data_IF_567768531521
#
_entry.id   IF_567768531521
#
_cell.length_a   1.000
_cell.length_b   1.000
_cell.length_c   1.000
_cell.angle_alpha   90.00
_cell.angle_beta   90.00
_cell.angle_gamma   90.00
#
_symmetry.space_group_name_H-M   'P 1'
#
loop_
_entity.id
_entity.type
_entity.pdbx_description
1 polymer ?
#
# COMPACT_ATOMS: atom_id res chain seq x y z
N UNK A 1 -17.85 -24.86 -33.01
CA UNK A 1 -18.54 -24.12 -31.64
C UNK A 1 -17.94 -24.79 -30.76
N UNK A 2 -16.92 -26.03 -30.83
CA UNK A 2 -15.98 -26.69 -29.99
C UNK A 2 -14.80 -26.18 -29.11
N UNK A 3 -14.32 -24.96 -29.63
CA UNK A 3 -12.67 -24.17 -29.60
C UNK A 3 -12.96 -23.32 -28.29
N UNK A 4 -13.83 -23.24 -27.72
CA UNK A 4 -13.89 -22.58 -26.47
C UNK A 4 -14.07 -22.69 -25.26
N UNK A 5 -14.26 -24.56 -25.62
CA UNK A 5 -14.21 -25.38 -24.26
C UNK A 5 -13.18 -25.62 -23.17
N UNK A 6 -12.05 -25.69 -23.81
CA UNK A 6 -10.26 -25.61 -23.05
C UNK A 6 -10.14 -24.51 -22.11
N UNK A 7 -10.69 -23.17 -22.46
CA UNK A 7 -10.49 -22.22 -21.71
C UNK A 7 -11.28 -22.03 -20.23
N UNK A 8 -12.80 -22.24 -20.03
CA UNK A 8 -13.53 -22.49 -18.98
C UNK A 8 -13.12 -23.18 -17.98
N UNK A 9 -12.44 -24.76 -18.00
CA UNK A 9 -12.19 -25.33 -17.21
C UNK A 9 -11.26 -24.71 -16.06
N UNK A 10 -10.31 -24.22 -16.26
CA UNK A 10 -9.38 -23.36 -15.42
C UNK A 10 -9.73 -22.86 -15.13
N UNK A 11 -11.10 -21.62 -15.29
CA UNK A 11 -10.83 -20.84 -14.81
C UNK A 11 -12.63 -21.22 -14.03
N UNK A 12 -12.93 -21.84 -14.06
CA UNK A 12 -14.32 -23.14 -13.21
C UNK A 12 -13.53 -23.82 -11.78
N UNK A 13 -12.38 -24.12 -12.33
CA UNK A 13 -11.43 -24.97 -11.44
C UNK A 13 -10.45 -23.52 -10.50
N UNK A 14 -10.39 -22.47 -11.12
CA UNK A 14 -10.11 -21.55 -9.84
C UNK A 14 -11.24 -20.51 -8.95
N UNK A 15 -12.31 -20.66 -9.67
CA UNK A 15 -13.30 -20.22 -9.37
C UNK A 15 -13.88 -21.48 -7.96
N UNK A 16 -13.68 -22.88 -8.56
CA UNK A 16 -14.42 -23.33 -7.29
C UNK A 16 -13.37 -23.72 -6.03
N UNK A 17 -11.77 -23.65 -6.58
CA UNK A 17 -11.55 -23.16 -5.43
C UNK A 17 -11.25 -22.40 -4.52
N UNK A 18 -11.12 -21.08 -5.16
CA UNK A 18 -11.44 -19.03 -4.34
C UNK A 18 -12.83 -19.90 -3.35
N UNK A 19 -13.81 -20.32 -3.79
CA UNK A 19 -14.77 -20.86 -2.65
C UNK A 19 -14.28 -21.91 -1.92
N UNK A 20 -14.03 -22.89 -2.22
CA UNK A 20 -13.61 -23.51 -1.27
C UNK A 20 -12.52 -23.41 -0.54
N UNK A 21 -11.31 -22.46 -0.30
CA UNK A 21 -10.75 -21.54 0.40
C UNK A 21 -11.44 -20.30 1.58
N UNK A 22 -12.91 -19.91 0.87
CA UNK A 22 -13.33 -18.78 1.38
C UNK A 22 -14.38 -19.46 2.42
N UNK A 23 -14.92 -20.93 1.90
CA UNK A 23 -15.63 -21.62 2.95
C UNK A 23 -14.58 -22.00 4.24
N UNK A 24 -14.20 -22.66 3.88
CA UNK A 24 -13.04 -23.59 4.78
C UNK A 24 -12.18 -23.25 5.28
N UNK A 25 -11.90 -21.99 5.37
CA UNK A 25 -10.45 -20.94 5.89
C UNK A 25 -11.04 -21.28 7.44
N UNK A 26 -10.14 -21.33 8.21
CA UNK A 26 -9.81 -20.88 10.33
C UNK A 26 -9.73 -19.93 10.25
N UNK A 27 -9.61 -18.67 9.45
CA UNK A 27 -9.63 -17.25 9.75
C UNK A 27 -11.15 -16.56 9.45
N UNK A 28 -12.38 -17.45 9.18
CA UNK A 28 -13.46 -16.89 8.59
C UNK A 28 -14.05 -15.89 9.42
N UNK A 29 -13.99 -15.81 10.87
CA UNK A 29 -14.13 -15.23 12.47
C UNK A 29 -13.46 -13.89 11.90
N UNK A 30 -12.73 -14.00 12.00
CA UNK A 30 -11.24 -12.66 11.41
C UNK A 30 -12.13 -11.66 10.37
N UNK A 31 -12.24 -12.64 9.10
CA UNK A 31 -12.36 -11.78 8.19
C UNK A 31 -14.17 -11.08 8.19
N UNK A 32 -14.99 -11.79 8.60
CA UNK A 32 -16.05 -11.39 8.95
C UNK A 32 -15.98 -10.00 9.93
N UNK A 33 -15.36 -10.21 11.18
CA UNK A 33 -15.35 -9.05 11.90
C UNK A 33 -14.32 -7.65 11.15
N UNK A 34 -13.64 -8.00 10.57
CA UNK A 34 -13.02 -6.98 9.62
C UNK A 34 -13.84 -6.16 8.32
N UNK A 35 -14.85 -7.08 8.18
CA UNK A 35 -16.25 -7.03 7.44
C UNK A 35 -16.70 -5.65 8.25
N UNK A 36 -17.20 -6.01 9.07
CA UNK A 36 -17.62 -5.68 10.37
C UNK A 36 -17.49 -4.07 10.67
N UNK A 37 -16.29 -3.78 10.75
CA UNK A 37 -15.41 -3.34 11.25
C UNK A 37 -15.35 -2.02 9.82
N UNK A 38 -15.07 -2.33 8.81
CA UNK A 38 -15.25 -1.54 7.75
C UNK A 38 -16.52 -0.94 7.38
N UNK A 39 -17.68 -1.69 7.60
CA UNK A 39 -19.16 -1.29 7.40
C UNK A 39 -19.24 -0.04 8.79
N UNK A 40 -18.70 -0.29 9.88
CA UNK A 40 -19.26 1.20 10.56
C UNK A 40 -18.20 2.11 10.59
N UNK A 41 -17.34 1.58 10.59
CA UNK A 41 -15.58 2.73 10.14
C UNK A 41 -15.43 2.59 8.81
N UNK A 42 -16.25 3.25 7.88
CA UNK A 42 -16.08 3.44 6.35
C UNK A 42 -14.78 4.02 6.28
N UNK A 43 -14.28 5.43 7.02
CA UNK A 43 -12.92 5.93 6.94
C UNK A 43 -12.09 4.96 6.52
N UNK A 44 -11.98 3.52 6.78
CA UNK A 44 -10.99 2.55 6.87
C UNK A 44 -10.51 2.28 5.35
N UNK A 45 -11.42 2.25 4.45
CA UNK A 45 -11.31 1.92 3.49
C UNK A 45 -11.59 2.86 2.38
N UNK A 46 -11.98 3.94 2.80
CA UNK A 46 -12.57 5.20 1.96
C UNK A 46 -10.89 6.09 1.90
N UNK A 47 -10.11 5.78 3.18
CA UNK A 47 -8.70 6.53 2.96
C UNK A 47 -7.62 5.69 1.74
N UNK A 48 -7.93 4.87 1.97
CA UNK A 48 -7.37 3.61 0.78
C UNK A 48 -7.61 3.82 -0.87
N UNK A 49 -8.93 4.09 -0.77
CA UNK A 49 -9.37 4.47 -2.17
C UNK A 49 -9.38 5.79 -2.62
N UNK A 50 -9.36 7.04 -1.25
CA UNK A 50 -8.81 8.58 -1.45
C UNK A 50 -7.36 8.58 -2.11
N UNK A 51 -6.70 7.44 -1.43
CA UNK A 51 -5.27 7.91 -1.54
C UNK A 51 -4.65 7.17 -2.89
N UNK A 52 -5.28 5.76 -3.15
CA UNK A 52 -5.25 4.87 -4.83
C UNK A 52 -5.63 6.22 -5.97
N UNK A 53 -7.08 6.74 -5.73
CA UNK A 53 -7.80 7.95 -6.72
C UNK A 53 -6.62 8.39 -6.96
N UNK A 54 -5.95 9.56 -5.98
CA UNK A 54 -5.22 10.77 -6.25
C UNK A 54 -4.61 10.27 -6.63
N UNK A 55 -3.46 9.18 -6.28
CA UNK A 55 -2.22 8.42 -7.38
C UNK A 55 -3.09 8.27 -8.91
N UNK A 56 -4.13 7.88 -9.03
CA UNK A 56 -4.72 7.61 -10.52
C UNK A 56 -4.81 8.38 -11.16
N UNK A 57 -5.30 9.79 -10.52
CA UNK A 57 -5.17 10.78 -11.15
C UNK A 57 -4.45 11.15 -11.72
N UNK A 58 -3.62 11.57 -10.79
CA UNK A 58 -2.11 12.32 -11.24
C UNK A 58 -1.40 11.08 -11.98
N UNK A 59 -1.43 9.92 -11.94
CA UNK A 59 -0.42 9.23 -13.15
C UNK A 59 -1.44 9.52 -14.62
N UNK A 60 -2.75 10.02 -14.83
CA UNK A 60 -3.56 9.65 -15.75
C UNK A 60 -3.02 10.97 -16.35
N UNK A 61 -3.04 12.33 -15.65
CA UNK A 61 -2.97 13.23 -15.80
C UNK A 61 -1.00 13.52 -16.30
N UNK A 62 -0.16 12.81 -15.76
CA UNK A 62 1.17 13.48 -16.19
C UNK A 62 1.57 11.91 -17.23
N UNK A 63 0.85 11.13 -17.37
CA UNK A 63 1.50 10.24 -18.47
C UNK A 63 0.53 9.88 -19.50
N UNK A 64 -1.09 10.08 -19.53
CA UNK A 64 -1.64 10.16 -20.50
C UNK A 64 -1.98 11.70 -20.80
N UNK A 65 -1.08 11.26 -22.54
CA UNK A 65 -1.21 12.68 -23.62
C UNK A 65 -2.47 12.49 -23.88
N UNK A 66 -3.56 13.29 -24.00
CA UNK A 66 -4.63 13.44 -24.65
C UNK A 66 -4.91 14.51 -25.42
N UNK A 67 -4.81 14.03 -27.05
CA UNK A 67 -4.32 14.49 -28.14
C UNK A 67 -5.75 14.94 -28.65
N UNK A 68 -6.85 14.34 -29.04
CA UNK A 68 -8.16 15.19 -29.69
C UNK A 68 -9.24 14.44 -28.74
N UNK A 69 -10.62 15.19 -28.94
CA UNK A 69 -11.79 14.95 -27.94
C UNK A 69 -12.22 13.81 -28.20
N UNK A 70 -11.72 13.28 -29.72
CA UNK A 70 -12.38 11.73 -29.94
C UNK A 70 -11.94 10.52 -29.53
N UNK A 71 -10.38 10.38 -28.47
CA UNK A 71 -9.54 9.87 -27.71
C UNK A 71 -11.23 9.38 -26.55
N UNK A 72 -11.94 10.25 -26.14
CA UNK A 72 -13.27 10.15 -24.96
C UNK A 72 -14.24 9.13 -25.45
N UNK A 73 -14.59 9.20 -26.45
CA UNK A 73 -15.60 8.01 -27.45
C UNK A 73 -15.90 7.21 -26.49
N UNK A 74 -17.19 7.32 -26.04
CA UNK A 74 -17.79 6.46 -24.91
C UNK A 74 -18.52 5.33 -26.01
N UNK A 75 -18.63 5.66 -27.18
CA UNK A 75 -18.99 4.09 -27.71
C UNK A 75 -18.41 3.40 -28.19
N UNK A 76 -16.92 3.69 -28.28
CA UNK A 76 -15.51 2.85 -28.64
C UNK A 76 -15.90 1.65 -27.38
N UNK A 77 -16.18 2.35 -25.72
CA UNK A 77 -16.00 1.39 -24.50
C UNK A 77 -17.40 0.60 -24.53
N UNK A 78 -18.43 0.91 -25.41
CA UNK A 78 -19.46 -0.38 -25.15
C UNK A 78 -19.73 -1.28 -26.12
N UNK A 79 -18.81 -1.23 -27.64
CA UNK A 79 -18.84 -2.17 -28.42
C UNK A 79 -17.44 -3.62 -27.53
N UNK A 80 -17.95 -4.12 -26.81
CA UNK A 80 -17.14 -5.09 -26.01
C UNK A 80 -16.47 -6.10 -27.00
N UNK A 81 -17.12 -6.65 -28.41
CA UNK A 81 -16.67 -7.33 -29.12
C UNK A 81 -15.14 -7.03 -29.81
N UNK A 82 -14.90 -5.47 -30.03
CA UNK A 82 -13.88 -4.68 -30.92
C UNK A 82 -12.89 -4.91 -29.74
N UNK A 83 -12.73 -5.69 -28.40
CA UNK A 83 -12.13 -5.95 -27.54
C UNK A 83 -11.14 -6.62 -27.83
N UNK A 84 -9.62 -6.43 -27.63
CA UNK A 84 -8.25 -7.07 -27.84
C UNK A 84 -8.32 -8.16 -26.88
N UNK A 85 -8.50 -9.13 -26.58
CA UNK A 85 -8.02 -9.61 -24.87
C UNK A 85 -6.86 -10.22 -25.06
N UNK A 86 -6.22 -9.88 -23.85
CA UNK A 86 -4.86 -10.36 -23.91
C UNK A 86 -4.63 -12.20 -23.47
N UNK A 87 -3.16 -12.69 -23.85
CA UNK A 87 -3.06 -13.78 -23.82
C UNK A 87 -2.94 -14.18 -21.83
N UNK A 88 -3.67 -14.91 -21.13
CA UNK A 88 -3.57 -15.40 -20.41
C UNK A 88 -2.21 -15.57 -19.73
N UNK A 89 -0.88 -16.17 -20.60
CA UNK A 89 0.12 -15.79 -20.18
C UNK A 89 1.25 -15.04 -19.80
N UNK A 90 0.67 -14.04 -20.15
CA UNK A 90 0.85 -12.27 -20.35
C UNK A 90 0.24 -11.61 -18.81
N UNK A 91 -0.97 -12.37 -18.73
CA UNK A 91 -1.32 -11.56 -17.48
C UNK A 91 -0.37 -12.32 -16.74
N UNK A 92 -0.04 -13.89 -16.58
CA UNK A 92 0.06 -15.03 -15.44
C UNK A 92 1.80 -14.13 -14.86
N UNK A 93 2.20 -13.91 -16.07
CA UNK A 93 3.74 -13.37 -15.77
C UNK A 93 3.67 -11.60 -15.06
N UNK A 94 2.48 -10.91 -14.98
CA UNK A 94 2.81 -9.78 -14.64
C UNK A 94 1.95 -9.34 -13.35
N UNK A 95 1.31 -10.55 -13.27
CA UNK A 95 0.00 -10.36 -11.85
C UNK A 95 0.91 -10.77 -10.66
N UNK A 96 1.66 -11.96 -10.04
CA UNK A 96 2.47 -12.28 -9.03
C UNK A 96 3.37 -10.88 -8.39
N UNK A 97 4.18 -10.37 -8.88
CA UNK A 97 4.74 -9.48 -8.03
C UNK A 97 3.92 -8.12 -7.36
N UNK A 98 3.01 -7.44 -8.55
CA UNK A 98 1.96 -6.77 -7.83
C UNK A 98 0.80 -6.81 -6.56
N UNK A 99 0.62 -8.10 -6.71
CA UNK A 99 -0.42 -9.20 -5.62
C UNK A 99 0.67 -9.45 -4.39
N UNK A 100 1.80 -9.38 -4.80
CA UNK A 100 2.83 -10.01 -3.52
C UNK A 100 2.94 -8.20 -2.74
N UNK A 101 2.86 -7.42 -3.35
CA UNK A 101 3.38 -5.92 -2.52
C UNK A 101 2.31 -5.40 -2.39
N UNK A 102 0.67 -6.00 -2.96
CA UNK A 102 -0.42 -6.23 -2.29
C UNK A 102 -0.70 -6.51 -0.74
N UNK A 103 0.07 -7.62 -0.94
CA UNK A 103 0.01 -8.36 0.62
C UNK A 103 1.19 -8.06 1.44
N UNK A 104 2.40 -7.76 1.29
CA UNK A 104 3.00 -6.64 1.76
C UNK A 104 2.42 -5.57 2.47
N UNK A 105 1.98 -4.98 1.70
CA UNK A 105 1.32 -3.21 1.98
C UNK A 105 0.17 -3.87 3.08
N UNK A 106 -0.57 -4.77 3.10
CA UNK A 106 -0.85 -4.65 4.53
C UNK A 106 -0.38 -4.83 5.70
N UNK A 107 0.77 -5.21 5.86
CA UNK A 107 1.59 -5.04 6.83
C UNK A 107 2.21 -3.89 7.59
N UNK A 108 2.78 -3.03 6.51
CA UNK A 108 3.80 -2.16 6.80
C UNK A 108 3.65 -0.56 6.21
N UNK A 109 3.34 -0.87 4.53
CA UNK A 109 2.63 0.52 3.83
C UNK A 109 1.47 0.27 2.75
N UNK A 110 0.26 0.07 2.78
CA UNK A 110 -0.71 -0.37 2.51
C UNK A 110 -1.07 0.15 0.88
N UNK A 111 -0.73 1.37 1.16
CA UNK A 111 -0.99 2.58 -0.48
C UNK A 111 0.13 3.11 -0.34
N UNK A 112 0.48 3.97 -1.97
CA UNK A 112 0.69 5.30 -2.53
C UNK A 112 0.07 6.32 -1.87
N UNK A 113 0.93 7.50 -1.15
CA UNK A 113 0.89 8.38 -0.37
C UNK A 113 0.79 9.76 -1.50
N UNK A 114 1.51 9.51 -2.37
CA UNK A 114 1.66 10.36 -3.38
C UNK A 114 0.65 10.43 -4.25
N UNK A 115 -0.15 11.23 -4.86
CA UNK A 115 0.15 13.25 -4.58
C UNK A 115 -0.33 13.43 -3.08
N UNK A 116 -0.77 12.83 -2.68
CA UNK A 116 -1.96 13.35 -1.23
C UNK A 116 -0.60 13.88 0.28
N UNK A 117 0.80 13.25 -0.36
CA UNK A 117 1.75 13.67 0.61
C UNK A 117 2.22 15.13 0.24
N UNK A 118 2.11 15.38 -0.62
CA UNK A 118 2.24 17.35 -0.83
C UNK A 118 1.32 17.98 0.10
N UNK A 119 -0.21 17.66 0.34
CA UNK A 119 -0.94 18.30 1.50
C UNK A 119 -0.49 17.93 2.49
N UNK A 120 -0.20 16.65 3.02
CA UNK A 120 0.50 16.15 3.98
C UNK A 120 2.02 16.94 4.48
N UNK A 121 2.55 17.08 3.88
CA UNK A 121 3.80 18.27 3.77
C UNK A 121 3.50 19.55 4.14
N UNK A 122 2.53 19.99 3.83
CA UNK A 122 2.14 21.18 3.78
C UNK A 122 1.58 21.50 5.13
N UNK A 123 0.79 20.65 5.22
CA UNK A 123 -0.22 20.53 6.71
C UNK A 123 0.87 20.48 8.06
N UNK A 124 2.24 19.53 7.70
CA UNK A 124 3.32 19.49 8.73
C UNK A 124 3.88 20.90 8.74
N UNK A 125 4.66 21.27 7.72
CA UNK A 125 5.23 22.55 7.71
C UNK A 125 4.54 24.14 8.47
N UNK A 126 3.30 23.94 8.03
CA UNK A 126 2.20 24.85 8.90
C UNK A 126 2.06 24.72 9.90
N UNK A 127 2.36 23.71 10.88
CA UNK A 127 1.80 23.12 12.27
C UNK A 127 0.50 23.19 12.37
N UNK A 128 -0.14 22.29 11.33
CA UNK A 128 -1.61 22.32 11.24
C UNK A 128 -2.11 21.49 12.60
N UNK A 129 -2.95 21.95 13.46
CA UNK A 129 -3.27 21.01 15.10
C UNK A 129 -2.23 20.75 16.09
N UNK A 130 -0.60 21.27 15.85
CA UNK A 130 -0.02 21.45 16.40
C UNK A 130 1.13 20.25 15.82
N UNK A 131 0.47 19.33 14.83
CA UNK A 131 1.41 18.33 14.70
C UNK A 131 2.54 18.36 14.20
N UNK A 132 3.54 19.30 13.86
CA UNK A 132 4.94 20.15 13.86
C UNK A 132 5.22 19.28 15.34
N UNK A 133 5.03 20.11 16.38
CA UNK A 133 5.15 20.19 17.72
C UNK A 133 5.08 19.34 18.45
N UNK A 134 3.98 18.14 18.13
CA UNK A 134 3.67 17.02 18.60
C UNK A 134 4.92 16.09 18.30
N UNK A 135 4.97 16.20 17.10
CA UNK A 135 5.95 15.39 16.31
C UNK A 135 7.43 15.55 16.72
N UNK A 136 7.72 16.40 16.99
CA UNK A 136 9.42 17.44 17.28
C UNK A 136 9.13 16.50 18.95
N UNK A 137 8.85 17.05 19.79
CA UNK A 137 8.28 16.47 21.09
C UNK A 137 8.65 15.26 21.43
N UNK A 138 7.66 14.36 20.36
CA UNK A 138 7.58 12.56 20.45
C UNK A 138 9.25 12.21 20.00
N UNK A 139 9.72 12.75 19.17
CA UNK A 139 10.84 12.66 18.76
C UNK A 139 12.04 12.57 19.35
N UNK A 140 11.90 14.27 20.41
CA UNK A 140 12.90 14.00 21.23
C UNK A 140 12.74 13.22 22.59
N UNK A 141 11.76 13.46 23.12
CA UNK A 141 11.73 12.11 24.16
C UNK A 141 11.68 11.16 24.02
N UNK A 142 11.98 10.60 22.69
CA UNK A 142 12.12 9.06 22.89
C UNK A 142 13.67 8.95 22.14
N UNK A 143 14.32 9.95 21.43
CA UNK A 143 15.41 9.28 20.48
C UNK A 143 16.49 10.72 21.00
N UNK A 144 16.33 11.35 21.59
CA UNK A 144 17.05 12.31 22.39
C UNK A 144 17.57 13.00 21.62
N UNK A 145 18.85 13.57 21.46
CA UNK A 145 19.49 14.44 20.14
C UNK A 145 19.73 13.75 18.95
N UNK A 146 19.19 12.43 18.80
CA UNK A 146 19.32 11.71 17.24
C UNK A 146 17.88 12.04 16.90
N UNK A 147 16.94 12.62 17.77
CA UNK A 147 15.49 13.19 17.66
C UNK A 147 15.63 14.29 16.46
N UNK A 148 16.54 15.22 16.77
CA UNK A 148 16.04 16.19 15.98
C UNK A 148 16.94 16.00 14.56
N UNK A 149 17.92 15.29 14.44
CA UNK A 149 18.52 14.74 13.41
C UNK A 149 17.25 13.85 11.90
N UNK A 150 16.69 13.02 13.13
CA UNK A 150 15.71 12.27 12.23
C UNK A 150 14.60 13.46 11.64
N UNK A 151 13.88 14.32 12.58
CA UNK A 151 13.08 15.59 12.50
C UNK A 151 13.96 16.01 10.83
N UNK A 152 15.00 16.76 11.25
CA UNK A 152 15.49 17.38 10.07
C UNK A 152 15.50 16.91 8.53
N UNK A 153 16.01 15.27 8.74
CA UNK A 153 15.36 13.97 7.60
C UNK A 153 14.04 14.17 7.02
N UNK A 154 13.00 14.24 8.08
CA UNK A 154 11.76 14.10 7.76
C UNK A 154 11.20 15.63 6.82
N UNK A 155 11.97 16.92 7.78
CA UNK A 155 12.10 18.65 6.85
C UNK A 155 12.07 18.12 5.67
N UNK A 156 13.46 17.93 5.31
CA UNK A 156 14.23 17.65 3.97
C UNK A 156 13.28 16.83 2.81
N UNK A 157 12.81 15.85 3.31
CA UNK A 157 12.02 14.83 2.55
C UNK A 157 10.76 15.21 2.27
N UNK A 158 10.26 15.74 3.43
CA UNK A 158 8.78 16.28 2.92
C UNK A 158 9.01 17.85 1.76
N UNK A 159 9.95 18.52 2.15
CA UNK A 159 10.14 19.50 1.13
C UNK A 159 10.05 19.19 -0.41
N UNK A 160 11.37 17.51 -0.43
CA UNK A 160 11.26 17.21 -1.47
C UNK A 160 9.92 16.70 -1.97
N UNK A 161 8.92 16.31 -1.33
CA UNK A 161 7.89 15.77 -1.70
C UNK A 161 7.05 16.77 -2.06
N UNK A 162 7.10 18.30 -1.80
CA UNK A 162 6.79 19.55 -2.58
C UNK A 162 7.20 19.98 -3.69
N UNK A 163 8.52 19.60 -3.80
CA UNK A 163 8.94 20.19 -4.91
C UNK A 163 8.61 18.61 -6.20
N UNK A 164 8.47 17.78 -6.00
CA UNK A 164 8.39 16.37 -6.77
C UNK A 164 7.13 16.62 -8.00
N UNK A 165 5.88 17.38 -7.59
CA UNK A 165 4.84 17.56 -8.59
C UNK A 165 5.59 18.66 -9.37
N UNK A 166 6.41 19.47 -9.45
CA UNK A 166 7.07 20.42 -9.85
C UNK A 166 7.99 19.88 -11.12
N UNK A 167 8.52 19.08 -10.34
CA UNK A 167 9.63 18.76 -11.14
C UNK A 167 9.06 17.75 -12.50
N UNK A 168 8.37 17.01 -11.92
CA UNK A 168 7.51 15.75 -12.79
C UNK A 168 6.83 16.83 -13.86
N UNK A 169 5.83 17.37 -13.53
CA UNK A 169 5.19 18.28 -14.40
C UNK A 169 6.21 19.02 -15.23
N UNK A 170 7.29 19.30 -14.87
CA UNK A 170 8.31 20.12 -15.59
C UNK A 170 9.11 19.25 -16.35
N UNK A 171 9.28 18.17 -16.71
CA UNK A 171 10.37 17.13 -17.34
C UNK A 171 9.76 17.36 -18.66
N UNK A 172 8.68 17.66 -19.63
CA UNK A 172 8.30 17.47 -21.00
C UNK A 172 8.61 18.64 -21.16
N UNK A 173 8.40 20.02 -20.67
CA UNK A 173 9.37 21.22 -20.85
C UNK A 173 10.70 21.66 -20.09
N UNK A 174 11.49 20.47 -19.99
CA UNK A 174 13.16 20.31 -20.06
C UNK A 174 13.46 19.84 -20.89
N UNK A 175 12.63 18.08 -21.17
CA UNK A 175 12.99 17.77 -22.22
C UNK A 175 13.81 18.20 -23.42
N UNK A 176 13.36 19.06 -23.75
CA UNK A 176 13.49 20.02 -24.50
C UNK A 176 15.19 21.19 -24.66
N UNK A 177 15.30 21.25 -23.19
CA UNK A 177 16.61 22.05 -22.90
C UNK A 177 17.64 21.38 -22.11
N UNK A 178 17.53 20.21 -21.40
CA UNK A 178 18.40 19.84 -20.72
C UNK A 178 18.71 18.21 -21.12
N UNK A 179 20.01 17.75 -21.42
CA UNK A 179 19.88 16.74 -21.37
C UNK A 179 19.36 15.50 -20.37
N UNK A 180 19.01 14.40 -21.26
CA UNK A 180 17.73 13.47 -20.82
C UNK A 180 18.35 12.83 -19.36
N UNK A 181 19.52 12.50 -19.42
CA UNK A 181 20.55 12.03 -18.44
C UNK A 181 20.55 12.97 -16.91
N UNK A 182 20.57 14.51 -17.39
CA UNK A 182 20.76 15.55 -16.12
C UNK A 182 18.71 15.17 -15.33
N UNK A 183 17.94 14.81 -16.43
CA UNK A 183 16.93 15.36 -16.36
C UNK A 183 16.19 13.90 -15.29
N UNK A 184 16.65 12.75 -15.56
CA UNK A 184 16.62 11.34 -15.14
C UNK A 184 16.93 11.22 -13.48
N UNK A 185 18.49 12.11 -13.28
CA UNK A 185 18.98 12.47 -12.58
C UNK A 185 18.52 13.11 -11.55
N UNK A 186 17.94 14.39 -12.04
CA UNK A 186 17.33 15.16 -10.86
C UNK A 186 16.40 14.37 -10.64
N UNK A 187 14.98 13.98 -11.37
CA UNK A 187 13.74 12.85 -11.36
C UNK A 187 13.94 12.06 -10.09
N UNK A 188 14.92 11.13 -10.38
CA UNK A 188 15.24 10.12 -9.38
C UNK A 188 15.80 10.72 -7.88
N UNK A 189 16.17 11.60 -8.17
CA UNK A 189 17.56 12.18 -6.77
C UNK A 189 16.24 12.72 -5.77
N UNK A 190 15.41 13.76 -6.38
CA UNK A 190 14.01 13.74 -6.08
C UNK A 190 13.00 12.98 -5.48
N UNK A 191 12.54 12.27 -6.10
CA UNK A 191 12.43 10.91 -5.51
C UNK A 191 12.30 10.05 -4.75
N UNK A 192 14.02 9.79 -4.63
CA UNK A 192 14.23 9.07 -3.69
C UNK A 192 14.54 10.22 -2.35
N UNK A 193 14.36 11.17 -2.28
CA UNK A 193 14.46 12.31 -1.07
C UNK A 193 12.87 12.45 -0.68
N UNK A 194 12.24 11.89 -1.75
CA UNK A 194 10.71 12.55 -0.86
C UNK A 194 10.08 11.02 -0.83
N UNK A 195 10.83 10.05 -1.15
CA UNK A 195 10.15 8.79 -0.82
C UNK A 195 9.78 8.61 1.01
N UNK A 196 11.17 8.93 1.59
CA UNK A 196 11.31 8.90 2.94
C UNK A 196 9.78 9.50 3.69
N UNK A 197 9.32 10.77 3.37
CA UNK A 197 8.21 11.18 4.06
C UNK A 197 7.10 10.61 3.63
N UNK A 198 6.81 9.95 2.28
CA UNK A 198 6.04 9.61 1.61
C UNK A 198 5.75 8.11 2.59
N UNK A 199 6.69 7.61 2.94
CA UNK A 199 6.82 6.18 2.80
C UNK A 199 5.88 6.14 4.66
N UNK A 200 6.76 7.28 5.51
CA UNK A 200 6.36 7.47 7.04
C UNK A 200 5.20 7.83 7.09
N UNK A 201 4.44 8.73 6.11
CA UNK A 201 3.07 9.29 6.09
C UNK A 201 2.31 8.24 5.65
N UNK A 202 2.78 7.10 4.91
CA UNK A 202 1.79 6.00 4.60
C UNK A 202 1.61 5.01 6.25
N UNK A 203 2.87 4.72 6.90
CA UNK A 203 3.35 3.96 7.75
C UNK A 203 2.14 4.89 8.82
N UNK A 204 2.11 6.10 9.11
CA UNK A 204 0.98 6.67 9.72
C UNK A 204 0.11 6.12 10.01
N UNK A 205 -0.74 6.69 8.65
CA UNK A 205 -2.06 6.38 8.10
C UNK A 205 -2.15 5.32 8.34
N UNK A 206 -1.48 4.13 8.34
CA UNK A 206 -1.88 2.90 8.67
C UNK A 206 -1.97 2.53 10.24
N UNK A 207 -0.93 3.24 10.70
CA UNK A 207 -1.07 2.85 12.63
C UNK A 207 -2.03 3.81 13.26
N UNK A 208 -2.74 4.84 12.29
CA UNK A 208 -4.10 5.30 12.61
C UNK A 208 -4.77 4.44 12.43
N UNK A 209 -5.25 3.91 11.36
CA UNK A 209 -6.38 3.05 10.65
C UNK A 209 -6.55 1.44 11.36
N UNK A 210 -5.09 1.36 12.13
CA UNK A 210 -4.87 -0.05 13.07
C UNK A 210 -5.65 0.43 14.21
N UNK A 211 -5.36 1.57 14.70
CA UNK A 211 -6.20 1.72 16.21
C UNK A 211 -7.73 2.59 16.31
N UNK A 212 -7.76 2.88 15.01
CA UNK A 212 -9.79 2.77 14.51
C UNK A 212 -10.13 1.56 14.39
N UNK A 213 -9.61 0.46 13.71
CA UNK A 213 -9.98 -0.76 14.32
C UNK A 213 -9.62 -1.15 15.86
N UNK A 214 -8.93 -1.16 16.59
CA UNK A 214 -8.99 -1.87 17.65
C UNK A 214 -9.29 -0.89 18.34
N UNK A 215 -10.27 0.16 18.69
CA UNK A 215 -11.28 0.99 19.23
C UNK A 215 -12.90 0.48 18.62
N UNK A 216 -12.52 -0.07 17.91
CA UNK A 216 -14.01 -1.22 17.04
C UNK A 216 -13.74 -2.09 17.99
N UNK A 217 -12.80 -2.89 18.38
CA UNK A 217 -12.63 -4.08 18.82
C UNK A 217 -12.95 -4.07 20.12
N UNK A 218 -12.73 -3.05 20.67
CA UNK A 218 -12.97 -2.88 22.03
C UNK A 218 -14.19 -1.97 22.36
N UNK A 219 -15.05 -1.84 21.67
CA UNK A 219 -16.12 -1.31 21.88
C UNK A 219 -16.04 0.43 22.18
N UNK A 220 -15.18 1.01 22.18
CA UNK A 220 -14.55 2.33 22.42
C UNK A 220 -15.20 3.67 21.68
N UNK A 221 -15.76 4.42 22.03
CA UNK A 221 -16.20 5.75 21.36
C UNK A 221 -15.11 7.25 21.44
N UNK A 222 -14.80 7.25 20.26
CA UNK A 222 -13.39 8.27 20.40
C UNK A 222 -14.24 9.67 19.56
N UNK A 223 -13.08 10.74 20.34
CA UNK A 223 -13.28 11.84 19.30
C UNK A 223 -12.36 11.57 18.18
N UNK A 224 -12.53 12.21 17.18
CA UNK A 224 -11.73 12.54 16.30
C UNK A 224 -10.04 12.29 16.72
N UNK A 225 -9.53 13.88 17.37
CA UNK A 225 -8.82 14.59 17.85
C UNK A 225 -8.34 13.87 18.65
N UNK A 226 -8.79 13.05 19.55
CA UNK A 226 -8.22 12.05 20.69
C UNK A 226 -7.42 10.87 19.78
N UNK A 227 -8.47 10.57 18.61
CA UNK A 227 -7.66 9.36 17.94
C UNK A 227 -5.95 9.55 17.28
N UNK A 228 -6.58 11.00 16.83
CA UNK A 228 -5.07 11.18 16.02
C UNK A 228 -3.95 11.12 17.01
N UNK A 229 -4.02 12.33 18.19
CA UNK A 229 -2.65 11.99 18.75
C UNK A 229 -2.59 10.69 19.59
N UNK A 230 -3.30 9.76 19.51
CA UNK A 230 -2.70 8.66 20.29
C UNK A 230 -2.19 7.77 19.12
N UNK A 231 -2.41 8.21 17.72
CA UNK A 231 -1.92 7.81 17.20
C UNK A 231 -0.48 8.32 16.32
N UNK A 232 -0.27 9.30 16.86
CA UNK A 232 1.14 9.81 16.69
C UNK A 232 1.68 9.41 17.43
N UNK A 233 1.00 9.07 19.06
CA UNK A 233 2.31 8.65 19.81
C UNK A 233 2.69 7.42 19.46
N UNK A 234 1.82 6.28 19.10
CA UNK A 234 1.77 5.09 18.85
C UNK A 234 2.78 4.87 17.75
N UNK A 235 2.95 5.87 16.77
CA UNK A 235 3.69 6.01 15.42
C UNK A 235 5.21 6.14 16.12
N UNK A 236 5.57 6.96 16.94
CA UNK A 236 6.70 6.83 17.25
C UNK A 236 7.59 5.95 17.78
N UNK A 237 6.50 5.03 18.18
CA UNK A 237 7.20 3.38 18.42
C UNK A 237 7.58 2.56 17.31
N UNK A 238 6.68 2.86 16.32
CA UNK A 238 6.86 2.32 15.27
C UNK A 238 7.81 2.80 14.01
N UNK A 239 8.42 3.89 14.46
CA UNK A 239 8.87 4.88 13.38
C UNK A 239 11.00 4.05 13.38
N UNK A 240 11.07 3.57 15.04
CA UNK A 240 12.35 2.33 14.62
C UNK A 240 12.13 1.19 13.56
N UNK A 241 11.15 0.90 13.56
CA UNK A 241 11.26 -0.04 12.39
C UNK A 241 10.74 0.24 10.90
N UNK A 242 10.03 1.66 11.07
CA UNK A 242 9.98 2.08 9.67
C UNK A 242 11.01 2.72 9.51
N UNK A 243 12.02 2.91 9.90
CA UNK A 243 13.46 3.52 9.82
C UNK A 243 14.33 2.05 9.09
N UNK A 244 13.98 1.09 9.89
CA UNK A 244 14.48 0.03 9.52
C UNK A 244 14.18 -0.21 7.84
N UNK A 245 12.90 -0.39 7.72
CA UNK A 245 12.21 -0.43 6.63
C UNK A 245 12.68 0.53 5.37
N UNK A 246 12.48 1.72 5.79
CA UNK A 246 12.96 2.98 4.65
C UNK A 246 14.31 2.84 4.52
N UNK A 247 15.51 2.29 5.79
CA UNK A 247 16.86 1.88 5.08
C UNK A 247 17.02 0.75 3.65
N UNK A 248 16.31 0.23 4.18
CA UNK A 248 16.21 -0.76 3.37
C UNK A 248 15.54 -1.18 1.77
N UNK A 249 14.51 -0.13 2.07
CA UNK A 249 14.17 -0.13 0.42
C UNK A 249 14.66 1.23 0.05
N UNK A 250 15.15 1.80 0.69
CA UNK A 250 16.05 3.08 0.04
C UNK A 250 17.58 2.19 -0.73
N UNK A 251 18.53 1.51 0.41
CA UNK A 251 19.38 0.61 -0.05
C UNK A 251 19.19 -0.61 -1.10
N UNK A 252 18.30 -1.22 -1.35
CA UNK A 252 17.80 -2.67 -1.98
C UNK A 252 17.29 -1.99 -3.21
N UNK A 253 16.25 -0.88 -3.45
CA UNK A 253 15.34 0.00 -4.81
C UNK A 253 15.59 0.77 -5.20
N UNK A 254 16.21 1.89 -4.18
CA UNK A 254 16.38 3.30 -4.84
C UNK A 254 17.62 3.89 -4.99
N UNK A 255 18.72 3.22 -4.26
CA UNK A 255 20.14 3.46 -4.55
C UNK A 255 20.49 2.33 -5.64
N UNK A 256 20.09 1.33 -6.36
CA UNK A 256 20.16 0.57 -7.43
C UNK A 256 19.87 1.42 -8.67
N UNK A 257 18.58 1.84 -8.58
CA UNK A 257 18.00 2.81 -9.11
C UNK A 257 19.10 4.67 -9.64
N UNK A 258 19.18 5.23 -8.47
CA UNK A 258 20.12 6.14 -8.65
C UNK A 258 21.67 5.97 -9.03
N UNK A 259 22.17 4.77 -8.68
CA UNK A 259 23.40 4.31 -9.46
C UNK A 259 23.36 3.85 -10.71
N UNK A 260 22.25 3.56 -11.14
CA UNK A 260 22.09 3.41 -12.93
C UNK A 260 22.45 4.74 -13.79
N UNK A 261 21.29 5.79 -12.89
CA UNK A 261 21.23 6.53 -13.74
C UNK A 261 22.88 7.60 -13.55
N UNK A 262 23.23 7.62 -12.12
CA UNK A 262 24.44 8.47 -11.47
C UNK A 262 26.01 8.03 -12.65
N UNK A 263 25.76 6.60 -12.35
CA UNK A 263 27.13 5.81 -12.66
C UNK A 263 27.21 4.93 -13.73
N UNK A 264 26.21 4.77 -14.68
CA UNK A 264 25.91 4.13 -15.29
C UNK A 264 26.03 2.77 -15.37
N UNK A 265 25.87 2.07 -14.46
CA UNK A 265 26.16 0.93 -14.38
C UNK A 265 25.23 -0.18 -14.88
N UNK A 266 25.62 -1.03 -16.36
CA UNK A 266 24.95 -1.79 -16.69
C UNK A 266 24.04 -2.69 -15.87
N UNK A 267 23.10 -3.07 -16.52
CA UNK A 267 22.24 -4.52 -16.06
C UNK A 267 21.41 -4.21 -14.78
N UNK A 268 21.59 -2.76 -13.92
CA UNK A 268 21.07 -2.35 -12.94
C UNK A 268 19.47 -2.35 -12.56
N UNK A 269 19.22 -1.98 -13.64
CA UNK A 269 17.16 -1.85 -14.15
C UNK A 269 16.86 -3.23 -14.46
N UNK A 270 17.69 -3.97 -14.53
CA UNK A 270 16.80 -5.51 -14.66
C UNK A 270 16.77 -6.25 -13.81
N UNK A 271 17.40 -5.69 -12.66
CA UNK A 271 17.29 -6.64 -11.66
C UNK A 271 15.88 -5.88 -10.40
N UNK A 272 15.41 -4.93 -10.88
CA UNK A 272 14.45 -4.24 -10.12
C UNK A 272 13.03 -4.88 -9.34
N UNK A 273 12.82 -6.16 -10.39
CA UNK A 273 11.83 -7.00 -10.30
C UNK A 273 12.41 -7.76 -9.10
N UNK A 274 13.22 -8.05 -8.57
CA UNK A 274 13.64 -9.07 -8.19
C UNK A 274 14.10 -8.13 -6.50
N UNK A 275 14.22 -7.35 -6.71
CA UNK A 275 14.63 -5.75 -5.33
C UNK A 275 13.18 -5.86 -4.75
N UNK A 276 12.08 -5.30 -5.75
CA UNK A 276 10.99 -5.49 -5.47
C UNK A 276 10.24 -6.95 -4.80
N UNK A 277 10.36 -8.04 -5.43
CA UNK A 277 10.00 -9.47 -4.62
C UNK A 277 10.75 -9.51 -3.19
N UNK A 278 12.00 -9.05 -2.99
CA UNK A 278 13.32 -9.49 -2.01
C UNK A 278 12.10 -8.07 -0.94
N UNK A 279 12.08 -7.07 -1.20
CA UNK A 279 11.59 -6.25 -0.08
C UNK A 279 10.18 -6.77 0.12
N UNK A 280 8.89 -7.37 -0.56
CA UNK A 280 8.16 -7.63 -0.37
C UNK A 280 7.84 -8.46 0.77
N UNK A 281 8.96 -9.09 0.21
CA UNK A 281 8.54 -10.76 0.97
C UNK A 281 9.24 -10.86 2.26
N UNK A 282 10.68 -9.59 2.37
CA UNK A 282 10.87 -9.28 3.99
C UNK A 282 9.53 -8.63 4.83
N UNK A 283 9.30 -7.88 3.98
CA UNK A 283 7.81 -7.21 4.81
C UNK A 283 6.74 -8.16 5.72
N UNK A 284 6.36 -9.82 4.41
CA UNK A 284 5.87 -10.38 4.63
C UNK A 284 6.52 -11.43 6.04
N UNK A 285 7.64 -11.57 5.68
CA UNK A 285 8.25 -12.71 6.60
C UNK A 285 8.22 -11.84 7.81
N UNK A 286 8.38 -9.93 8.31
CA UNK A 286 7.81 -9.42 9.01
C UNK A 286 6.81 -8.73 9.66
N UNK A 287 5.40 -9.67 9.17
CA UNK A 287 4.23 -9.10 9.08
C UNK A 287 3.55 -8.91 10.62
N UNK A 288 3.75 -9.30 11.51
CA UNK A 288 3.24 -8.46 13.06
C UNK A 288 3.99 -7.76 13.70
N UNK A 289 5.37 -7.50 13.49
CA UNK A 289 6.26 -6.54 14.00
C UNK A 289 5.94 -5.40 13.95
N UNK A 290 5.06 -4.46 12.34
CA UNK A 290 4.35 -3.12 13.20
C UNK A 290 3.72 -2.97 14.17
N UNK A 291 2.13 -4.03 13.68
CA UNK A 291 0.85 -4.36 14.85
C UNK A 291 1.46 -4.29 16.08
N UNK A 292 2.24 -5.08 16.25
CA UNK A 292 3.05 -5.41 17.88
C UNK A 292 3.61 -4.11 18.43
N UNK A 293 4.23 -3.63 17.59
CA UNK A 293 4.78 -2.30 18.26
C UNK A 293 3.77 -0.98 18.26
N UNK A 294 2.92 -1.05 17.97
CA UNK A 294 1.37 -0.04 17.65
C UNK A 294 0.77 -0.15 18.67
N UNK A 295 0.49 -1.84 18.54
CA UNK A 295 -0.23 -2.44 20.23
C UNK A 295 0.26 -2.23 21.39
N UNK A 296 1.63 -2.40 21.98
CA UNK A 296 2.10 -3.36 22.89
C UNK A 296 3.02 -1.90 23.70
N UNK A 297 3.66 -1.09 22.43
CA UNK A 297 4.51 0.14 22.93
C UNK A 297 5.86 -0.30 23.47
N UNK A 298 6.37 -1.24 22.76
CA UNK A 298 7.26 -2.53 23.72
C UNK A 298 8.86 -1.91 22.22
N UNK A 299 10.04 -2.18 23.03
CA UNK A 299 11.10 -1.91 22.51
C UNK A 299 10.93 -2.87 20.29
N UNK A 300 11.91 -2.78 19.92
CA UNK A 300 12.03 -2.79 18.37
C UNK A 300 12.40 -4.52 18.91
N UNK A 301 13.16 -4.78 19.30
CA UNK A 301 14.07 -5.85 19.97
C UNK A 301 12.85 -7.33 20.30
N UNK A 302 12.24 -6.61 21.13
CA UNK A 302 10.68 -7.22 22.31
C UNK A 302 9.99 -7.70 20.91
N UNK A 303 9.58 -6.64 19.90
CA UNK A 303 8.28 -6.81 18.84
C UNK A 303 9.00 -8.09 17.79
N UNK A 304 10.26 -7.88 17.39
CA UNK A 304 10.71 -9.24 16.49
C UNK A 304 10.81 -10.61 17.55
N UNK A 305 11.34 -10.51 18.72
CA UNK A 305 11.05 -11.68 19.52
C UNK A 305 9.46 -12.38 19.42
N UNK A 306 8.80 -11.54 19.75
CA UNK A 306 7.25 -11.70 19.68
C UNK A 306 6.55 -11.95 18.77
N UNK A 307 6.90 -11.42 17.58
CA UNK A 307 6.80 -11.93 16.25
C UNK A 307 7.41 -13.47 16.26
N UNK A 308 8.48 -13.27 16.06
CA UNK A 308 8.67 -15.09 16.02
C UNK A 308 8.03 -16.30 17.00
N UNK A 309 7.93 -15.85 17.98
CA UNK A 309 6.43 -16.66 18.90
C UNK A 309 4.86 -16.29 18.42
N UNK A 310 5.08 -15.41 17.75
CA UNK A 310 3.50 -15.32 17.22
C UNK A 310 3.42 -16.87 16.33
N UNK A 311 4.61 -16.20 15.05
CA UNK A 311 4.68 -17.50 14.00
C UNK A 311 4.42 -18.71 14.57
N UNK A 312 5.51 -19.38 15.45
CA UNK A 312 5.58 -20.20 16.28
C UNK A 312 4.03 -20.98 16.45
N UNK A 313 3.58 -19.82 17.28
CA UNK A 313 2.36 -20.29 17.82
C UNK A 313 1.16 -20.38 16.49
N UNK A 314 0.69 -19.29 15.87
CA UNK A 314 -0.04 -19.55 14.96
C UNK A 314 0.32 -19.47 13.07
N UNK A 315 1.29 -20.25 12.93
CA UNK A 315 1.86 -20.10 11.21
C UNK A 315 0.69 -20.62 10.66
N UNK A 316 -0.07 -21.64 10.90
CA UNK A 316 -1.52 -22.25 10.04
C UNK A 316 -1.93 -21.18 9.60
N UNK A 317 -2.69 -20.61 10.56
CA UNK A 317 -3.49 -19.25 10.62
C UNK A 317 -3.29 -18.25 9.83
N UNK A 318 -1.84 -18.05 10.20
CA UNK A 318 -0.86 -16.97 9.33
C UNK A 318 -0.79 -17.33 8.13
N UNK A 319 -0.61 -18.45 7.93
CA UNK A 319 -0.66 -19.36 6.34
C UNK A 319 -1.72 -18.98 5.55
N UNK A 320 -2.91 -19.40 5.96
CA UNK A 320 -4.00 -19.63 5.48
C UNK A 320 -4.54 -17.94 5.27
N UNK A 321 -4.43 -16.97 6.51
CA UNK A 321 -4.46 -15.20 6.04
C UNK A 321 -3.93 -14.58 4.89
N UNK A 322 -2.95 -15.06 4.79
CA UNK A 322 -1.56 -14.66 3.74
C UNK A 322 -2.41 -15.39 2.51
N UNK A 323 -2.77 -16.55 2.04
CA UNK A 323 -3.00 -17.64 1.10
C UNK A 323 -4.14 -16.51 0.56
N UNK A 324 -5.11 -16.28 0.98
CA UNK A 324 -6.47 -15.82 1.44
C UNK A 324 -5.98 -13.75 0.75
N UNK A 325 -4.88 -13.08 1.54
CA UNK A 325 -4.66 -11.66 1.02
C UNK A 325 -3.97 -11.79 -0.82
N UNK A 326 -3.07 -13.12 -0.59
CA UNK A 326 -2.74 -13.15 -1.82
C UNK A 326 -3.23 -13.86 -2.97
N UNK A 327 -4.58 -14.34 -2.76
CA UNK A 327 -5.65 -14.96 -4.15
C UNK A 327 -6.31 -13.43 -4.14
N UNK A 328 -7.34 -12.66 -3.25
CA UNK A 328 -7.67 -11.52 -3.66
C UNK A 328 -7.16 -10.45 -4.13
N UNK A 329 -5.72 -10.19 -3.99
CA UNK A 329 -4.79 -9.42 -4.50
C UNK A 329 -3.86 -9.78 -5.92
N UNK A 330 -4.24 -11.31 -6.17
CA UNK A 330 -3.64 -12.01 -6.98
C UNK A 330 -4.78 -11.67 -8.27
N UNK A 331 -6.59 -11.76 -8.02
CA UNK A 331 -7.40 -11.96 -8.63
C UNK A 331 -7.70 -10.18 -9.30
N UNK A 332 -7.77 -9.30 -8.20
CA UNK A 332 -7.62 -8.04 -8.39
C UNK A 332 -6.64 -7.68 -9.52
N UNK A 333 -5.46 -7.75 -9.46
CA UNK A 333 -4.20 -7.56 -10.31
C UNK A 333 -4.86 -8.35 -11.32
N UNK A 334 -5.11 -9.55 -11.73
CA UNK A 334 -5.31 -10.27 -13.02
C UNK A 334 -6.35 -9.70 -13.67
N UNK A 335 -7.47 -9.30 -12.86
CA UNK A 335 -8.49 -8.33 -13.46
C UNK A 335 -8.18 -7.46 -14.42
N UNK A 336 -7.22 -6.57 -13.62
CA UNK A 336 -6.63 -5.28 -13.63
C UNK A 336 -5.46 -5.52 -14.92
N UNK A 337 -4.73 -6.26 -15.39
CA UNK A 337 -4.29 -6.70 -16.18
C UNK A 337 -5.00 -7.14 -17.61
N UNK A 338 -6.22 -7.80 -17.27
CA UNK A 338 -6.90 -8.60 -18.61
C UNK A 338 -7.60 -7.38 -18.91
N UNK A 339 -8.28 -6.05 -18.36
CA UNK A 339 -8.73 -5.20 -18.96
C UNK A 339 -7.82 -3.63 -19.69
N UNK A 340 -6.90 -3.81 -19.09
CA UNK A 340 -5.88 -2.90 -19.61
C UNK A 340 -5.31 -3.46 -20.96
N UNK A 341 -5.27 -4.93 -21.11
CA UNK A 341 -4.78 -5.45 -21.81
C UNK A 341 -5.69 -5.43 -23.18
N UNK A 342 -7.25 -5.22 -23.25
CA UNK A 342 -8.42 -5.37 -23.56
C UNK A 342 -8.67 -4.00 -24.23
N UNK A 343 -9.07 -3.05 -23.42
CA UNK A 343 -8.81 -2.00 -23.69
C UNK A 343 -7.57 -0.94 -24.25
N UNK A 344 -6.56 -1.25 -24.26
CA UNK A 344 -5.13 -0.76 -24.92
C UNK A 344 -5.70 0.39 -25.43
N UNK A 345 -6.05 0.94 -26.33
CA UNK A 345 -6.35 1.73 -27.48
C UNK A 345 -7.87 2.91 -26.82
N UNK A 346 -8.58 2.64 -25.49
CA UNK A 346 -9.12 3.20 -25.18
C UNK A 346 -9.90 4.22 -23.96
N UNK A 347 -8.84 5.31 -24.14
CA UNK A 347 -8.83 5.89 -22.94
C UNK A 347 -10.07 6.07 -21.67
N UNK A 348 -11.25 6.11 -22.44
CA UNK A 348 -12.38 6.32 -22.01
C UNK A 348 -12.58 5.38 -20.78
N UNK A 349 -12.20 4.22 -21.67
CA UNK A 349 -12.46 2.89 -21.36
C UNK A 349 -11.68 2.34 -19.58
N UNK A 350 -10.04 2.70 -20.10
CA UNK A 350 -8.97 2.78 -19.24
C UNK A 350 -9.42 3.51 -18.21
N UNK A 351 -10.01 4.91 -18.23
CA UNK A 351 -10.18 5.81 -16.79
C UNK A 351 -11.64 4.93 -16.12
N UNK A 352 -12.32 4.76 -16.70
CA UNK A 352 -13.31 3.96 -15.78
C UNK A 352 -13.06 3.23 -14.83
N UNK A 353 -12.34 1.75 -15.82
CA UNK A 353 -12.06 0.73 -15.04
C UNK A 353 -10.74 1.07 -13.87
N UNK A 354 -9.80 1.92 -14.29
CA UNK A 354 -8.84 2.14 -13.27
C UNK A 354 -9.29 3.17 -11.98
N UNK A 355 -10.98 3.72 -12.52
CA UNK A 355 -11.59 4.04 -11.01
C UNK A 355 -12.44 3.02 -10.08
N UNK A 356 -12.59 2.43 -10.81
CA UNK A 356 -13.34 0.96 -10.34
C UNK A 356 -12.57 -0.25 -9.80
N UNK A 357 -11.58 -0.25 -10.56
CA UNK A 357 -10.28 -0.68 -9.83
C UNK A 357 -9.65 -0.67 -8.52
N UNK A 358 -9.73 0.81 -8.70
CA UNK A 358 -9.00 1.73 -7.10
C UNK A 358 -10.04 1.41 -6.30
N UNK A 359 -11.04 1.85 -6.29
CA UNK A 359 -12.31 1.57 -5.57
C UNK A 359 -12.25 -0.09 -4.65
N UNK A 360 -12.08 -1.21 -5.58
CA UNK A 360 -12.02 -1.95 -5.36
C UNK A 360 -10.70 -2.66 -4.78
N UNK A 361 -9.78 -2.06 -5.11
CA UNK A 361 -8.30 -2.12 -4.06
C UNK A 361 -8.21 -1.85 -3.05
N UNK A 362 -8.98 -0.37 -2.86
CA UNK A 362 -9.30 0.60 -1.76
C UNK A 362 -9.78 -0.59 -1.03
N UNK A 363 -10.80 -1.00 -0.94
CA UNK A 363 -12.04 -1.86 -0.42
C UNK A 363 -11.67 -2.99 0.24
N UNK A 364 -10.80 -3.82 -0.52
CA UNK A 364 -9.96 -5.04 -0.22
C UNK A 364 -8.56 -4.89 0.69
N UNK A 365 -7.98 -4.46 0.23
CA UNK A 365 -6.82 -3.67 1.38
C UNK A 365 -7.56 -2.81 2.58
N UNK A 366 -8.26 -2.09 2.70
CA UNK A 366 -9.25 -1.49 4.13
C UNK A 366 -9.78 -2.79 4.64
N UNK A 367 -10.72 -3.94 3.94
CA UNK A 367 -11.04 -5.03 4.73
C UNK A 367 -9.96 -6.23 5.18
N UNK A 368 -8.84 -6.18 4.30
CA UNK A 368 -8.14 -7.44 4.41
C UNK A 368 -7.19 -7.23 5.87
N UNK A 369 -6.66 -5.35 5.80
CA UNK A 369 -6.04 -4.39 7.12
C UNK A 369 -7.03 -4.63 8.74
N UNK A 370 -8.23 -4.58 8.45
CA UNK A 370 -9.03 -4.20 9.37
C UNK A 370 -9.26 -6.38 10.27
N UNK A 371 -8.96 -7.08 8.96
CA UNK A 371 -9.32 -8.27 9.66
C UNK A 371 -7.71 -9.17 10.42
N UNK A 372 -6.65 -8.24 9.70
CA UNK A 372 -5.91 -8.91 10.19
C UNK A 372 -5.17 -8.27 11.72
N UNK A 373 -5.79 -7.09 11.55
CA UNK A 373 -5.93 -6.74 13.46
C UNK A 373 -6.96 -7.62 14.28
N UNK A 374 -7.82 -8.25 13.48
CA UNK A 374 -8.81 -8.59 14.21
C UNK A 374 -8.35 -10.09 14.50
N UNK A 375 -7.79 -10.78 13.94
CA UNK A 375 -6.91 -12.10 13.37
C UNK A 375 -5.87 -11.82 14.25
N UNK A 376 -5.36 -10.46 14.44
CA UNK A 376 -3.67 -10.82 15.50
C UNK A 376 -4.40 -10.37 16.99
N UNK A 377 -5.24 -10.27 17.56
CA UNK A 377 -5.61 -10.20 18.40
C UNK A 377 -6.61 -11.05 19.30
N UNK A 378 -7.15 -12.03 18.05
CA UNK A 378 -7.56 -12.90 18.57
C UNK A 378 -6.70 -14.15 18.81
N UNK A 379 -5.48 -14.31 18.41
CA UNK A 379 -4.44 -15.00 18.33
C UNK A 379 -3.98 -14.62 19.71
N UNK A 380 -4.22 -13.45 20.48
CA UNK A 380 -2.75 -13.00 21.68
C UNK A 380 -4.21 -13.21 22.78
N UNK A 381 -5.43 -13.15 22.72
CA UNK A 381 -6.26 -13.41 24.00
C UNK A 381 -6.74 -14.61 23.73
N UNK A 382 -6.21 -16.01 22.91
CA UNK A 382 -6.60 -17.42 23.16
C UNK A 382 -8.17 -17.77 23.03
N UNK A 383 -8.88 -16.21 22.22
CA UNK A 383 -10.45 -16.65 22.41
C UNK A 383 -10.81 -16.39 20.93
N UNK A 384 -10.70 -17.44 20.30
CA UNK A 384 -10.55 -17.67 19.21
C UNK A 384 -11.64 -18.30 18.34
N UNK A 385 -12.91 -18.99 19.22
CA UNK A 385 -13.93 -19.52 18.90
C UNK A 385 -15.49 -18.82 19.75
N UNK A 386 -15.05 -17.49 19.81
CA UNK A 386 -16.13 -16.64 21.32
C UNK A 386 -16.78 -15.42 19.86
N UNK A 387 -17.43 -16.36 19.70
CA UNK A 387 -18.63 -15.38 18.68
C UNK A 387 -19.43 -14.15 18.90
N UNK A 388 -19.32 -13.76 20.47
CA UNK A 388 -19.24 -12.67 21.25
C UNK A 388 -18.49 -11.51 21.67
N UNK A 389 -17.26 -11.58 21.20
CA UNK A 389 -16.60 -10.69 21.74
C UNK A 389 -16.60 -9.43 21.32
N UNK A 390 -17.43 -9.03 20.54
CA UNK A 390 -17.51 -7.91 20.64
C UNK A 390 -19.30 -7.53 21.10
N UNK A 391 -18.80 -7.04 22.09
CA UNK A 391 -20.37 -6.69 22.48
C UNK A 391 -20.16 -4.91 21.68
N UNK A 392 -21.46 -4.83 21.59
CA UNK A 392 -21.99 -3.44 20.83
C UNK A 392 -22.00 -2.28 21.30
#
# INVERSE_FOLDING_TARGET
MLSSVPRVYPLLGLCAGYLLVLFFNPVRLALRDGFRCIIRYKRIWLTFVLLGFAYSVFQFATFTPLQQASDLDLNQVADVRSWTWPQLSEVWRETPLPALEGVAGIFDNATTTYPLSVVAAIMLLLNWRGLHGALLRALRERFKAWGYLIYLVLVLSALASLFKPVVFWRLPAWGTVLPVAGLLKISAGVDAAAFIFEYLFGVYVQVYLITVCLAWIKGLSFTEQGLFKFAVRRFSYVLKWAGVVVLAGTLLVRLPLLLAYFIDLPGVLDYQPVERYLMSTLLVLFCSVQISLTLHNESLRAAICAHWQFIQRNALRLGWFLLIAALHFFLLTACDAIVRGAAADRVAGIILWKGLYVCARGLVTGWLLASWVCLFRQCETGRINQEAWIKY
#
